data_IF_198139342397
#
_entry.id   IF_198139342397
#
_cell.length_a   1.000
_cell.length_b   1.000
_cell.length_c   1.000
_cell.angle_alpha   90.00
_cell.angle_beta   90.00
_cell.angle_gamma   90.00
#
_symmetry.space_group_name_H-M   'P 1'
#
loop_
_entity.id
_entity.type
_entity.pdbx_description
1 polymer ?
#
# COMPACT_ATOMS: atom_id res chain seq x y z
N UNK A 1 0.33 -7.38 -8.58
CA UNK A 1 -0.56 -6.23 -9.56
C UNK A 1 -1.73 -5.86 -9.27
N UNK A 2 -2.42 -4.39 -9.41
CA UNK A 2 -2.87 -3.70 -9.21
C UNK A 2 -4.31 -3.65 -9.69
N UNK A 3 -5.20 -3.50 -9.70
CA UNK A 3 -6.87 -3.45 -9.99
C UNK A 3 -7.57 -2.25 -9.16
N UNK A 4 -7.44 -1.25 -9.60
CA UNK A 4 -7.91 0.07 -9.05
C UNK A 4 -6.84 -0.12 -7.52
N UNK A 5 -8.51 -0.43 -6.32
CA UNK A 5 -8.25 -0.30 -4.79
C UNK A 5 -7.39 -2.03 -4.52
N UNK A 6 -7.87 -2.97 -5.57
CA UNK A 6 -7.43 -4.35 -5.26
C UNK A 6 -6.35 -4.62 -5.25
N UNK A 7 -5.65 -5.24 -4.95
CA UNK A 7 -4.22 -5.98 -4.73
C UNK A 7 -4.17 -7.19 -5.44
N UNK A 8 -3.59 -8.19 -6.11
CA UNK A 8 -3.80 -9.33 -6.53
C UNK A 8 -1.99 -9.30 -5.95
N UNK A 9 -2.27 -10.80 -5.10
CA UNK A 9 -0.96 -11.19 -4.60
C UNK A 9 -0.68 -12.45 -4.75
N UNK A 10 0.04 -13.52 -5.67
CA UNK A 10 0.35 -15.06 -5.56
C UNK A 10 1.60 -15.74 -4.23
N UNK A 11 1.31 -16.54 -3.63
CA UNK A 11 1.97 -16.87 -2.67
C UNK A 11 3.29 -17.43 -3.63
N UNK A 12 4.55 -17.19 -2.87
CA UNK A 12 6.13 -17.01 -3.75
C UNK A 12 6.73 -18.51 -3.14
N UNK A 13 5.71 -19.07 -2.16
CA UNK A 13 6.60 -20.01 -1.30
C UNK A 13 7.82 -20.28 -0.86
N UNK A 14 8.30 -18.91 -0.80
CA UNK A 14 9.81 -18.88 -0.82
C UNK A 14 9.89 -17.44 0.15
N UNK A 15 10.96 -16.71 1.39
CA UNK A 15 11.34 -15.50 1.52
C UNK A 15 11.52 -14.59 0.48
N UNK A 16 10.95 -13.54 0.25
CA UNK A 16 11.84 -12.88 -0.75
C UNK A 16 12.10 -11.22 -0.33
N UNK A 17 13.33 -10.48 -0.26
CA UNK A 17 13.61 -9.20 -0.29
C UNK A 17 13.10 -8.59 -0.27
N UNK A 18 11.79 -8.15 -0.39
CA UNK A 18 10.65 -7.48 -0.77
C UNK A 18 10.40 -6.89 0.41
N UNK A 19 10.44 -6.95 1.83
CA UNK A 19 9.94 -6.69 3.00
C UNK A 19 11.03 -5.69 3.47
N UNK A 20 11.21 -5.08 4.58
CA UNK A 20 11.68 -4.29 5.13
C UNK A 20 11.15 -2.75 5.49
N UNK A 21 11.86 -1.76 6.48
CA UNK A 21 12.16 -0.78 7.11
C UNK A 21 12.53 0.21 5.80
N UNK A 22 13.41 -0.17 4.92
CA UNK A 22 14.13 0.76 3.83
C UNK A 22 12.75 0.37 2.85
N UNK A 23 12.51 -0.64 2.39
CA UNK A 23 11.06 -0.45 1.28
C UNK A 23 10.15 -0.01 2.04
N UNK A 24 9.51 -0.22 3.41
CA UNK A 24 8.14 0.43 3.53
C UNK A 24 8.51 1.94 3.61
N UNK A 25 9.42 2.74 4.03
CA UNK A 25 9.64 4.11 4.19
C UNK A 25 9.35 4.97 2.27
N UNK A 26 10.19 4.10 1.46
CA UNK A 26 10.05 4.58 0.17
C UNK A 26 8.48 4.53 -0.50
N UNK A 27 7.61 3.75 0.22
CA UNK A 27 6.35 3.76 0.09
C UNK A 27 5.55 4.61 0.85
N UNK A 28 6.11 4.88 1.80
CA UNK A 28 5.55 6.07 2.71
C UNK A 28 5.68 7.56 1.70
N UNK A 29 7.04 7.89 1.24
CA UNK A 29 7.67 9.25 1.26
C UNK A 29 6.92 9.20 -0.62
N UNK A 30 6.86 7.94 -1.54
CA UNK A 30 6.20 8.46 -2.95
C UNK A 30 4.56 8.15 -3.06
N UNK A 31 4.43 9.21 -3.84
CA UNK A 31 3.22 9.04 -4.60
C UNK A 31 2.54 7.59 -4.97
N UNK A 32 1.71 7.41 -4.87
CA UNK A 32 0.88 5.59 -5.55
C UNK A 32 0.75 6.01 -6.94
N UNK A 33 1.70 4.84 -7.10
CA UNK A 33 1.79 4.81 -8.62
C UNK A 33 3.40 4.63 -9.06
N UNK A 34 4.06 5.37 -8.50
CA UNK A 34 5.53 5.59 -8.37
C UNK A 34 6.45 4.18 -8.45
N UNK A 35 5.59 3.27 -7.61
CA UNK A 35 6.58 2.29 -7.39
C UNK A 35 5.80 1.03 -7.68
N UNK A 36 6.41 -0.17 -7.78
CA UNK A 36 5.55 -1.33 -8.19
C UNK A 36 4.28 -1.85 -7.21
N UNK A 37 3.39 -2.84 -8.03
CA UNK A 37 2.82 -2.98 -6.99
C UNK A 37 3.00 -3.62 -5.69
N UNK A 38 2.70 -3.18 -4.16
CA UNK A 38 2.95 -3.54 -3.35
C UNK A 38 2.09 -3.82 -2.16
N UNK A 39 2.33 -4.53 -1.02
CA UNK A 39 1.23 -4.33 0.30
C UNK A 39 1.29 -2.96 0.80
N UNK A 40 2.76 -2.45 0.96
CA UNK A 40 3.22 -1.22 1.78
C UNK A 40 2.16 0.33 0.92
N UNK A 41 2.28 -0.08 -0.41
CA UNK A 41 1.03 0.62 -1.36
C UNK A 41 -0.62 0.73 -1.03
N UNK A 42 -0.68 0.09 -0.53
CA UNK A 42 -2.26 -0.41 0.09
C UNK A 42 -2.33 0.16 1.06
N UNK A 43 -1.59 -0.13 2.69
CA UNK A 43 -1.31 0.16 3.81
C UNK A 43 -1.15 2.25 3.67
N UNK A 44 -0.17 2.67 3.15
CA UNK A 44 -0.07 3.74 2.67
C UNK A 44 -1.63 4.91 1.83
N UNK A 45 -1.98 3.78 1.18
CA UNK A 45 -3.41 4.73 0.76
C UNK A 45 -4.50 4.74 1.64
N UNK A 46 -4.32 3.53 2.73
CA UNK A 46 -5.90 3.35 3.49
C UNK A 46 -5.21 3.98 4.87
N UNK A 47 -4.01 4.31 5.06
CA UNK A 47 -3.59 5.67 5.91
C UNK A 47 -3.88 6.59 5.53
N UNK A 48 -3.59 7.29 4.79
CA UNK A 48 -4.04 8.81 3.99
C UNK A 48 -5.37 8.67 3.97
N UNK A 49 -6.38 8.05 3.51
CA UNK A 49 -7.80 8.04 3.18
C UNK A 49 -8.25 8.53 4.86
N UNK A 50 -7.66 7.51 5.82
CA UNK A 50 -8.41 7.75 6.86
C UNK A 50 -8.42 8.96 7.79
N UNK A 51 -6.82 9.48 7.33
CA UNK A 51 -6.48 11.05 7.51
C UNK A 51 -7.04 12.01 7.11
N UNK A 52 -8.00 11.47 5.66
CA UNK A 52 -8.64 12.63 4.87
C UNK A 52 -7.69 13.21 3.58
N UNK A 53 -6.34 12.57 4.04
CA UNK A 53 -5.38 13.52 3.15
C UNK A 53 -5.73 13.11 1.63
N UNK A 54 -5.27 14.72 1.11
CA UNK A 54 -5.73 15.02 -0.64
C UNK A 54 -6.97 15.65 -0.50
N UNK A 55 -7.43 15.83 0.55
CA UNK A 55 -8.58 16.97 0.88
C UNK A 55 -9.81 15.87 0.73
N UNK A 56 -10.11 14.59 1.14
CA UNK A 56 -11.05 14.32 1.29
C UNK A 56 -11.68 14.31 2.82
N UNK A 57 -12.49 13.36 3.03
CA UNK A 57 -13.08 13.82 5.01
C UNK A 57 -12.21 12.57 5.56
N UNK A 58 -11.92 12.50 6.66
CA UNK A 58 -11.34 11.55 7.55
C UNK A 58 -12.42 10.02 7.77
N UNK A 59 -12.24 9.33 7.54
CA UNK A 59 -12.88 7.96 7.78
C UNK A 59 -12.33 6.80 7.92
N UNK A 60 -12.48 5.60 8.47
CA UNK A 60 -12.17 4.25 8.73
C UNK A 60 -12.18 3.50 7.72
N UNK A 61 -10.84 2.90 7.54
CA UNK A 61 -10.51 1.80 6.60
C UNK A 61 -10.61 0.66 6.83
N UNK A 62 -11.02 -0.33 5.81
CA UNK A 62 -10.68 -1.77 6.42
C UNK A 62 -9.42 -2.73 4.95
N UNK A 63 -9.04 -3.59 5.50
CA UNK A 63 -8.13 -4.40 4.56
C UNK A 63 -8.38 -5.54 4.60
N UNK A 64 -8.70 -6.21 3.63
CA UNK A 64 -9.60 -7.50 3.94
C UNK A 64 -8.50 -8.24 2.44
N UNK A 65 -8.10 -9.79 3.29
CA UNK A 65 -7.14 -10.73 2.82
C UNK A 65 -8.02 -11.64 2.10
#
# INVERSE_FOLDING_TARGET
>A
TDIGDILIAMNPFQPLPLYGREVSEKYRQLPVGMLPPHIFAVASRAYHAMLGSGGGVPRSQSIVI
#
